data_IF_548850237274
#
_entry.id   IF_548850237274
#
_cell.length_a   1.000
_cell.length_b   1.000
_cell.length_c   1.000
_cell.angle_alpha   90.00
_cell.angle_beta   90.00
_cell.angle_gamma   90.00
#
_symmetry.space_group_name_H-M   'P 1'
#
loop_
_entity.id
_entity.type
_entity.pdbx_description
1 polymer ?
#
# COMPACT_ATOMS: atom_id res chain seq x y z
N UNK A 1 -2.54 -20.57 -8.46
CA UNK A 1 -3.41 -20.89 -8.22
C UNK A 1 -4.45 -20.41 -9.70
N UNK A 2 -5.04 -21.33 -10.48
CA UNK A 2 -6.19 -20.21 -10.69
C UNK A 2 -7.42 -19.62 -10.18
N UNK A 3 -7.59 -18.81 -10.09
CA UNK A 3 -8.86 -18.17 -9.64
C UNK A 3 -10.18 -18.74 -9.57
N UNK A 4 -11.31 -18.72 -8.59
CA UNK A 4 -12.72 -19.73 -8.91
C UNK A 4 -13.10 -18.48 -9.83
N UNK A 5 -14.18 -19.12 -10.81
CA UNK A 5 -15.05 -18.71 -11.38
C UNK A 5 -16.34 -17.65 -10.82
N UNK A 6 -16.74 -18.71 -9.51
CA UNK A 6 -17.74 -18.09 -8.89
C UNK A 6 -17.60 -18.63 -7.45
N UNK A 7 -17.57 -17.44 -6.00
CA UNK A 7 -17.80 -17.80 -5.07
C UNK A 7 -19.21 -17.32 -4.17
N UNK A 8 -19.75 -18.41 -3.78
CA UNK A 8 -20.98 -17.93 -2.60
C UNK A 8 -20.94 -17.29 -1.86
N UNK A 9 -21.93 -16.16 -1.39
CA UNK A 9 -21.87 -15.83 -0.15
C UNK A 9 -22.50 -15.78 1.15
N UNK A 10 -22.25 -15.83 1.98
CA UNK A 10 -23.13 -16.88 3.03
C UNK A 10 -23.82 -15.23 3.97
N UNK A 11 -24.70 -14.85 3.62
CA UNK A 11 -25.27 -13.42 3.86
C UNK A 11 -26.87 -13.42 3.72
N UNK A 12 -27.59 -13.18 4.56
CA UNK A 12 -29.14 -12.85 4.83
C UNK A 12 -29.40 -11.58 3.85
N UNK A 13 -28.36 -10.55 4.07
CA UNK A 13 -28.18 -9.58 3.37
C UNK A 13 -27.76 -9.54 2.04
N UNK A 14 -28.70 -9.02 0.98
CA UNK A 14 -28.76 -9.09 -0.51
C UNK A 14 -28.26 -8.03 -0.44
N UNK A 15 -28.48 -6.62 0.08
CA UNK A 15 -28.09 -5.62 -0.11
C UNK A 15 -26.17 -5.78 -0.28
N UNK A 16 -25.82 -6.21 1.34
CA UNK A 16 -24.46 -6.41 0.94
C UNK A 16 -23.85 -7.16 0.15
N UNK A 17 -24.53 -8.26 -0.43
CA UNK A 17 -23.97 -9.22 -1.01
C UNK A 17 -23.71 -8.66 -2.91
N UNK A 18 -24.24 -7.37 -3.03
CA UNK A 18 -24.50 -6.56 -4.32
C UNK A 18 -23.11 -5.62 -3.62
N UNK A 19 -22.88 -4.88 -2.51
CA UNK A 19 -21.91 -4.39 -2.43
C UNK A 19 -20.74 -4.63 -2.36
N UNK A 20 -20.53 -5.82 -2.26
CA UNK A 20 -19.13 -6.93 -2.08
C UNK A 20 -18.77 -7.27 -3.29
N UNK A 21 -19.76 -7.79 -4.30
CA UNK A 21 -19.57 -8.22 -5.83
C UNK A 21 -19.24 -7.50 -6.58
N UNK A 22 -19.52 -6.35 -6.42
CA UNK A 22 -18.96 -5.15 -7.41
C UNK A 22 -17.54 -5.24 -7.24
N UNK A 23 -17.01 -5.71 -6.42
CA UNK A 23 -15.35 -5.83 -6.26
C UNK A 23 -14.91 -7.38 -6.77
N UNK A 24 -15.50 -8.30 -6.49
CA UNK A 24 -15.15 -9.61 -7.44
C UNK A 24 -15.33 -9.59 -8.64
N UNK A 25 -16.75 -8.67 -9.18
CA UNK A 25 -16.44 -8.24 -10.68
C UNK A 25 -15.36 -7.78 -11.04
N UNK A 26 -14.77 -7.18 -10.78
CA UNK A 26 -13.79 -6.34 -11.40
C UNK A 26 -12.73 -7.32 -11.79
N UNK A 27 -12.54 -8.34 -11.03
CA UNK A 27 -11.57 -9.90 -11.18
C UNK A 27 -12.22 -11.10 -12.17
N UNK A 28 -13.26 -10.73 -12.48
CA UNK A 28 -14.21 -11.61 -13.64
C UNK A 28 -14.64 -12.78 -12.59
N UNK A 29 -14.72 -12.59 -11.02
CA UNK A 29 -15.03 -13.47 -10.31
C UNK A 29 -16.90 -13.02 -10.16
N UNK A 30 -17.36 -13.98 -10.43
CA UNK A 30 -18.85 -14.28 -9.82
C UNK A 30 -19.59 -14.61 -8.30
N UNK A 31 -20.12 -13.18 -8.00
CA UNK A 31 -20.09 -13.72 -5.94
C UNK A 31 -21.93 -13.50 -6.10
N UNK A 32 -22.30 -14.70 -6.17
CA UNK A 32 -23.66 -15.33 -5.84
C UNK A 32 -24.34 -15.31 -4.81
N UNK A 33 -25.20 -14.74 -4.26
CA UNK A 33 -25.83 -15.30 -2.95
C UNK A 33 -26.31 -16.89 -2.70
N UNK A 34 -25.88 -17.04 -1.26
CA UNK A 34 -26.27 -18.28 -1.29
C UNK A 34 -28.28 -18.70 -1.65
N UNK A 35 -28.72 -17.94 -1.27
CA UNK A 35 -30.21 -17.71 -1.62
C UNK A 35 -30.84 -18.09 -3.02
N UNK A 36 -29.46 -17.88 -3.45
CA UNK A 36 -29.64 -18.32 -4.96
C UNK A 36 -29.85 -19.82 -5.36
N UNK A 37 -29.18 -20.60 -4.29
CA UNK A 37 -28.56 -21.77 -4.57
C UNK A 37 -29.56 -22.91 -3.91
N UNK A 38 -29.74 -22.46 -2.64
CA UNK A 38 -31.16 -23.19 -1.56
C UNK A 38 -31.45 -21.50 -0.85
N UNK A 39 -32.80 -22.66 -0.19
CA UNK A 39 -33.35 -21.40 0.42
C UNK A 39 -33.04 -21.33 1.79
N UNK A 40 -33.59 -19.69 1.86
CA UNK A 40 -32.95 -18.43 3.30
C UNK A 40 -32.71 -19.71 4.10
N UNK A 41 -31.38 -19.60 5.06
CA UNK A 41 -31.11 -19.79 6.30
C UNK A 41 -30.88 -18.83 7.53
N UNK A 42 -31.87 -19.67 8.90
CA UNK A 42 -31.17 -19.29 9.96
C UNK A 42 -30.05 -19.30 10.28
N UNK A 43 -29.21 -18.02 10.57
CA UNK A 43 -27.64 -18.21 10.35
C UNK A 43 -27.52 -18.62 12.69
N UNK A 44 -26.95 -19.39 12.93
CA UNK A 44 -26.21 -19.24 14.14
C UNK A 44 -25.76 -18.16 14.90
N UNK A 45 -26.16 -17.61 16.17
CA UNK A 45 -25.88 -16.55 16.88
C UNK A 45 -24.29 -15.84 16.56
N UNK A 46 -24.74 -14.53 16.33
CA UNK A 46 -23.53 -14.18 16.14
C UNK A 46 -23.11 -13.49 17.96
N UNK A 47 -21.71 -13.27 18.23
CA UNK A 47 -20.88 -12.62 19.40
C UNK A 47 -20.93 -11.36 18.55
N UNK A 48 -20.78 -10.67 19.54
CA UNK A 48 -20.25 -8.86 19.65
C UNK A 48 -19.20 -8.17 19.59
N UNK A 49 -18.12 -9.52 19.74
CA UNK A 49 -16.62 -8.82 19.77
C UNK A 49 -15.95 -9.35 19.24
N UNK A 50 -16.15 -10.29 18.18
CA UNK A 50 -15.41 -11.23 17.33
C UNK A 50 -15.84 -11.19 15.65
N UNK A 51 -15.37 -10.81 15.01
CA UNK A 51 -15.80 -10.55 13.85
C UNK A 51 -15.53 -11.50 12.72
N UNK A 52 -14.15 -12.40 13.10
CA UNK A 52 -13.46 -13.34 12.48
C UNK A 52 -14.53 -14.94 12.89
N UNK A 53 -14.79 -14.32 14.24
CA UNK A 53 -15.84 -15.70 14.65
C UNK A 53 -17.28 -15.79 14.02
N UNK A 54 -17.65 -14.86 14.24
CA UNK A 54 -19.05 -14.53 13.23
C UNK A 54 -18.59 -14.80 11.77
N UNK A 55 -18.02 -14.46 10.81
CA UNK A 55 -17.40 -14.02 9.50
C UNK A 55 -17.43 -16.09 9.30
N UNK A 56 -16.65 -17.13 10.34
CA UNK A 56 -16.45 -17.89 10.17
C UNK A 56 -17.51 -19.16 10.45
N UNK A 57 -18.59 -18.71 11.33
CA UNK A 57 -19.90 -19.70 11.36
C UNK A 57 -20.38 -19.31 10.43
N UNK A 58 -20.83 -18.26 9.84
CA UNK A 58 -21.88 -18.02 8.66
C UNK A 58 -21.09 -18.56 7.41
N UNK A 59 -19.78 -19.02 7.16
CA UNK A 59 -19.25 -19.47 5.79
C UNK A 59 -19.17 -20.70 6.36
N UNK A 60 -19.11 -21.06 6.91
CA UNK A 60 -18.91 -22.83 7.99
C UNK A 60 -20.26 -23.28 7.43
N UNK A 61 -21.68 -22.56 8.48
CA UNK A 61 -22.63 -23.11 8.12
C UNK A 61 -23.58 -23.54 6.68
N UNK A 62 -23.18 -21.84 5.34
CA UNK A 62 -23.29 -22.29 4.27
C UNK A 62 -22.74 -23.45 3.27
N UNK A 63 -21.31 -23.64 3.66
CA UNK A 63 -20.74 -24.74 2.92
C UNK A 63 -20.78 -26.36 3.69
N UNK A 64 -21.34 -26.29 4.61
CA UNK A 64 -21.79 -27.59 5.32
C UNK A 64 -23.08 -28.31 4.21
N UNK A 65 -23.56 -27.04 3.89
CA UNK A 65 -25.20 -27.58 2.86
C UNK A 65 -24.46 -27.19 1.67
N UNK A 66 -23.48 -26.40 1.06
CA UNK A 66 -22.88 -26.64 -0.18
C UNK A 66 -20.95 -26.69 -0.23
N UNK A 67 -21.16 -28.13 -0.34
CA UNK A 67 -19.89 -28.43 0.69
C UNK A 67 -18.49 -28.65 -0.77
N UNK A 68 -19.48 -28.26 -2.21
CA UNK A 68 -18.50 -28.12 -3.32
C UNK A 68 -17.63 -26.92 -4.05
N UNK A 69 -18.55 -25.88 -3.18
CA UNK A 69 -18.64 -24.50 -3.33
C UNK A 69 -17.24 -23.83 -2.46
N UNK A 70 -16.85 -23.03 -3.14
CA UNK A 70 -16.22 -22.02 -2.65
C UNK A 70 -17.05 -20.88 -1.60
N UNK A 71 -16.69 -20.98 -0.33
CA UNK A 71 -18.07 -20.16 0.70
C UNK A 71 -17.15 -19.17 1.16
N UNK A 72 -17.74 -17.66 1.45
CA UNK A 72 -17.47 -16.65 1.39
C UNK A 72 -18.14 -15.80 2.77
N UNK A 73 -17.83 -15.71 3.40
CA UNK A 73 -19.07 -14.63 4.58
C UNK A 73 -17.70 -13.13 4.96
N UNK A 74 -18.74 -12.36 5.41
CA UNK A 74 -17.98 -11.16 5.34
C UNK A 74 -18.82 -10.54 6.65
N UNK A 75 -18.00 -10.32 8.12
CA UNK A 75 -18.53 -9.60 8.93
C UNK A 75 -17.25 -7.91 9.37
N UNK A 76 -18.42 -6.77 9.31
CA UNK A 76 -17.75 -5.91 8.71
C UNK A 76 -18.02 -4.51 10.08
N UNK A 77 -17.13 -3.97 10.61
CA UNK A 77 -17.49 -2.91 11.88
C UNK A 77 -16.91 -1.57 11.25
N UNK A 78 -17.52 -0.61 11.73
CA UNK A 78 -17.05 0.88 11.56
C UNK A 78 -16.64 1.34 13.22
N UNK A 79 -15.18 1.64 13.31
CA UNK A 79 -14.50 1.46 14.17
C UNK A 79 -14.04 3.59 14.06
N UNK A 80 -14.08 4.08 16.15
CA UNK A 80 -13.93 5.59 15.75
C UNK A 80 -13.24 5.63 17.10
N UNK A 81 -11.96 6.16 16.51
CA UNK A 81 -10.74 6.16 17.54
C UNK A 81 -11.10 7.02 18.80
N UNK A 82 -11.89 7.76 18.94
CA UNK A 82 -12.47 9.00 20.16
C UNK A 82 -13.61 7.93 20.66
N UNK A 83 -13.58 6.47 20.35
CA UNK A 83 -15.40 6.41 20.64
C UNK A 83 -14.92 4.59 20.60
N UNK A 84 -13.75 3.92 21.40
CA UNK A 84 -13.16 2.46 21.12
C UNK A 84 -14.21 1.91 22.10
N UNK A 85 -15.05 1.93 22.60
CA UNK A 85 -16.19 1.22 23.30
C UNK A 85 -17.16 1.27 22.69
N UNK A 86 -17.43 2.14 21.75
CA UNK A 86 -18.80 2.39 20.71
C UNK A 86 -18.49 1.95 19.57
N UNK A 87 -19.31 1.23 18.51
CA UNK A 87 -19.31 0.72 17.20
C UNK A 87 -18.57 -0.57 16.97
N UNK A 88 -17.82 -0.29 16.56
CA UNK A 88 -17.18 -2.09 15.34
C UNK A 88 -18.41 -2.44 14.80
N UNK A 89 -18.95 -4.33 15.98
CA UNK A 89 -19.21 -5.38 15.75
C UNK A 89 -21.25 -4.90 15.79
N UNK A 90 -21.23 -3.40 16.55
CA UNK A 90 -22.24 -2.92 16.87
C UNK A 90 -23.19 -1.84 16.54
N UNK A 91 -22.49 -1.54 15.48
CA UNK A 91 -22.70 -0.21 14.47
C UNK A 91 -23.98 0.24 14.33
N UNK A 92 -25.01 -1.42 13.33
CA UNK A 92 -25.92 -1.76 12.98
C UNK A 92 -27.15 -1.44 14.27
N UNK A 93 -26.80 -2.12 15.35
CA UNK A 93 -27.10 -2.28 16.54
C UNK A 93 -27.60 -0.73 16.89
N UNK A 94 -26.45 -0.20 17.21
CA UNK A 94 -26.32 1.07 17.84
C UNK A 94 -27.73 2.50 17.20
N UNK A 95 -27.43 1.83 15.25
CA UNK A 95 -27.86 3.01 14.67
C UNK A 95 -29.49 2.72 14.72
N UNK A 96 -30.46 0.87 14.86
CA UNK A 96 -31.09 0.74 14.93
C UNK A 96 -31.93 1.22 16.76
N UNK A 97 -31.13 0.80 17.46
CA UNK A 97 -31.48 1.36 18.90
C UNK A 97 -31.67 2.80 19.11
N UNK A 98 -31.19 3.68 18.30
CA UNK A 98 -31.37 5.31 17.90
C UNK A 98 -32.57 5.60 17.57
N UNK A 99 -33.18 4.69 16.37
CA UNK A 99 -34.08 4.70 15.90
C UNK A 99 -33.97 5.72 14.55
N UNK A 100 -32.49 5.24 13.74
CA UNK A 100 -31.72 6.20 13.08
C UNK A 100 -32.96 5.32 11.48
N UNK A 101 -33.52 6.05 10.95
CA UNK A 101 -34.23 5.17 9.96
C UNK A 101 -33.54 5.63 8.40
N UNK A 102 -32.67 6.21 7.94
CA UNK A 102 -32.18 6.57 7.02
C UNK A 102 -30.59 6.33 6.55
N UNK A 103 -29.81 6.65 5.91
CA UNK A 103 -28.48 6.95 5.38
C UNK A 103 -27.87 8.56 5.90
N UNK A 104 -29.04 9.02 5.68
CA UNK A 104 -28.60 10.26 5.88
C UNK A 104 -28.34 10.98 7.58
N UNK A 105 -29.42 10.21 8.27
CA UNK A 105 -29.85 9.98 9.84
C UNK A 105 -28.22 9.59 10.23
N UNK A 106 -28.14 8.28 10.29
CA UNK A 106 -27.08 7.80 10.51
C UNK A 106 -25.57 8.00 10.01
N UNK A 107 -25.29 8.76 8.93
CA UNK A 107 -24.76 9.70 8.71
C UNK A 107 -24.23 11.32 9.41
N UNK A 108 -25.25 11.84 9.58
CA UNK A 108 -25.40 13.42 10.58
C UNK A 108 -25.32 12.55 11.96
N UNK A 109 -25.58 11.69 12.72
CA UNK A 109 -25.49 11.52 13.74
C UNK A 109 -23.93 11.00 13.55
N UNK A 110 -22.89 10.21 12.94
CA UNK A 110 -21.26 10.15 13.31
C UNK A 110 -20.60 11.52 12.93
N UNK A 111 -21.24 12.24 12.39
CA UNK A 111 -20.25 13.93 12.09
C UNK A 111 -21.27 14.40 13.45
N UNK A 112 -22.09 14.39 13.78
CA UNK A 112 -22.05 15.04 15.32
C UNK A 112 -21.81 14.74 16.29
N UNK A 113 -20.78 13.30 16.53
CA UNK A 113 -20.41 12.99 17.23
C UNK A 113 -19.05 13.46 17.40
N UNK A 114 -18.42 13.95 16.38
CA UNK A 114 -16.83 14.57 15.71
C UNK A 114 -16.99 15.84 16.20
N UNK A 115 -17.99 16.71 15.76
CA UNK A 115 -18.13 17.82 15.39
C UNK A 115 -17.60 18.86 16.74
N UNK A 116 -17.43 18.47 17.68
CA UNK A 116 -16.63 18.45 18.71
C UNK A 116 -15.39 18.20 19.20
N UNK A 117 -14.71 17.59 18.65
CA UNK A 117 -13.50 16.51 18.60
C UNK A 117 -12.71 17.31 18.10
N UNK A 118 -10.91 16.84 18.37
CA UNK A 118 -10.11 17.25 17.60
C UNK A 118 -9.49 16.31 16.85
N UNK A 119 -9.74 15.19 17.21
CA UNK A 119 -9.46 13.65 16.65
C UNK A 119 -10.32 13.11 15.54
N UNK A 120 -10.46 13.46 14.71
CA UNK A 120 -11.89 12.79 13.47
C UNK A 120 -11.00 11.20 13.15
N UNK A 121 -10.30 10.54 13.70
CA UNK A 121 -9.61 9.19 13.41
C UNK A 121 -10.59 8.53 13.26
N UNK A 122 -11.12 7.29 12.44
CA UNK A 122 -11.60 6.35 11.99
C UNK A 122 -11.26 5.33 11.06
N UNK A 123 -12.09 4.36 10.73
CA UNK A 123 -11.91 3.31 10.02
C UNK A 123 -13.11 2.39 10.01
N UNK A 124 -13.34 1.89 8.58
CA UNK A 124 -14.16 0.59 8.56
C UNK A 124 -13.00 -0.47 8.26
N UNK A 125 -13.42 -1.80 8.87
CA UNK A 125 -12.81 -3.06 8.41
C UNK A 125 -13.71 -3.90 8.44
N UNK A 126 -13.32 -4.77 7.19
CA UNK A 126 -14.26 -6.16 7.13
C UNK A 126 -13.33 -7.46 6.95
N UNK A 127 -13.68 -8.33 7.89
CA UNK A 127 -13.03 -9.74 7.71
C UNK A 127 -13.82 -10.25 6.78
N UNK A 128 -13.06 -10.80 6.14
CA UNK A 128 -13.72 -12.29 5.18
C UNK A 128 -13.06 -13.51 5.59
N UNK A 129 -13.98 -14.25 5.53
CA UNK A 129 -13.68 -15.91 5.63
C UNK A 129 -14.56 -16.78 4.93
N UNK A 130 -13.14 -17.25 3.60
CA UNK A 130 -13.75 -18.40 2.85
C UNK A 130 -13.11 -19.76 2.88
N UNK A 131 -13.75 -19.91 2.62
CA UNK A 131 -13.93 -21.94 3.16
C UNK A 131 -13.95 -22.58 1.48
N UNK A 132 -13.09 -23.13 1.40
CA UNK A 132 -12.40 -23.79 0.02
C UNK A 132 -13.23 -25.57 -0.11
N UNK A 133 -13.99 -25.60 -0.98
CA UNK A 133 -14.05 -27.12 -1.16
C UNK A 133 -13.26 -28.21 -0.56
N UNK A 134 -11.75 -27.99 -0.44
CA UNK A 134 -10.91 -29.03 0.44
C UNK A 134 -11.00 -28.49 1.72
N UNK A 135 -12.03 -27.73 2.06
CA UNK A 135 -12.25 -27.04 3.75
C UNK A 135 -11.09 -26.90 4.41
N UNK A 136 -9.97 -25.60 3.35
CA UNK A 136 -9.16 -25.11 3.66
C UNK A 136 -9.99 -23.52 3.93
N UNK A 137 -9.44 -22.86 5.40
CA UNK A 137 -10.21 -21.28 5.37
C UNK A 137 -9.27 -20.20 5.36
N UNK A 138 -9.18 -19.36 4.59
CA UNK A 138 -8.94 -18.29 4.63
C UNK A 138 -9.10 -17.07 5.54
N UNK A 139 -8.86 -16.28 6.06
CA UNK A 139 -8.88 -15.26 6.45
C UNK A 139 -8.11 -14.53 6.44
N UNK A 140 -8.72 -12.92 6.09
CA UNK A 140 -8.09 -11.81 5.90
C UNK A 140 -8.86 -10.31 6.40
N UNK A 141 -8.24 -9.46 6.61
CA UNK A 141 -8.98 -8.40 6.79
C UNK A 141 -8.79 -7.23 5.70
N UNK A 142 -9.40 -6.33 5.46
CA UNK A 142 -9.71 -4.82 4.72
C UNK A 142 -9.85 -4.02 5.69
N UNK A 143 -9.15 -2.97 6.29
CA UNK A 143 -9.37 -1.61 6.64
C UNK A 143 -9.42 -0.38 5.46
N UNK A 144 -10.36 0.66 5.18
CA UNK A 144 -10.76 1.47 4.57
C UNK A 144 -10.91 2.71 5.64
N UNK A 145 -10.80 4.26 4.98
CA UNK A 145 -10.64 5.03 5.73
C UNK A 145 -9.69 5.50 6.88
N UNK A 146 -9.68 6.83 6.59
CA UNK A 146 -8.78 7.18 7.62
C UNK A 146 -9.36 8.16 8.96
N UNK A 147 -10.21 9.06 8.16
CA UNK A 147 -11.08 10.07 9.53
C UNK A 147 -12.49 9.98 8.61
N UNK A 148 -13.53 10.67 9.60
CA UNK A 148 -15.09 11.05 9.10
C UNK A 148 -15.04 12.69 8.87
N UNK A 149 -15.44 12.71 7.86
CA UNK A 149 -15.51 14.10 6.98
C UNK A 149 -16.87 14.99 7.47
N UNK A 150 -16.50 16.13 7.80
CA UNK A 150 -17.50 17.41 8.46
C UNK A 150 -18.69 16.78 7.43
N UNK A 151 -18.54 16.88 6.30
CA UNK A 151 -19.70 16.86 5.34
C UNK A 151 -19.54 15.06 4.48
N UNK A 152 -21.14 15.04 3.86
CA UNK A 152 -20.92 13.74 3.10
C UNK A 152 -20.86 14.63 1.97
N UNK A 153 -20.01 13.58 1.01
CA UNK A 153 -19.48 13.88 -0.27
C UNK A 153 -19.39 12.85 -1.24
N UNK A 154 -19.94 12.93 -2.21
CA UNK A 154 -19.75 11.30 -3.41
C UNK A 154 -20.56 11.29 -3.99
N UNK A 155 -20.06 10.19 -5.20
CA UNK A 155 -21.57 10.21 -5.81
C UNK A 155 -21.29 8.66 -6.17
N UNK A 156 -20.37 7.49 -6.11
CA UNK A 156 -20.29 6.18 -6.62
C UNK A 156 -19.90 5.12 -5.01
N UNK A 157 -20.58 5.59 -3.96
CA UNK A 157 -20.26 5.40 -3.05
C UNK A 157 -21.46 5.50 -1.77
N UNK A 158 -22.60 4.58 -1.15
CA UNK A 158 -23.54 5.00 -0.30
C UNK A 158 -23.31 4.98 0.86
N UNK A 159 -23.99 5.40 1.99
CA UNK A 159 -23.98 4.64 3.45
C UNK A 159 -22.74 5.44 3.90
N UNK A 160 -22.18 4.70 4.60
CA UNK A 160 -20.84 5.63 5.74
C UNK A 160 -19.87 5.36 4.59
N UNK A 161 -19.59 5.29 3.37
CA UNK A 161 -18.81 5.72 2.34
C UNK A 161 -18.61 7.42 2.05
N UNK A 162 -19.76 7.95 1.74
CA UNK A 162 -19.76 9.31 1.85
C UNK A 162 -18.97 10.42 2.75
N UNK A 163 -18.79 9.81 4.00
CA UNK A 163 -18.16 10.35 5.33
C UNK A 163 -16.92 9.76 5.55
N UNK A 164 -16.54 8.48 5.08
CA UNK A 164 -15.22 8.19 5.63
C UNK A 164 -13.85 8.85 4.68
N UNK A 165 -12.98 9.51 5.13
CA UNK A 165 -12.20 9.78 4.15
C UNK A 165 -11.37 9.33 4.17
N UNK A 166 -10.40 9.11 2.64
CA UNK A 166 -9.34 8.44 2.63
C UNK A 166 -8.09 9.34 3.10
N UNK A 167 -6.85 8.28 2.69
CA UNK A 167 -5.64 9.11 3.21
C UNK A 167 -5.46 10.50 2.13
N UNK A 168 -6.30 10.75 0.87
CA UNK A 168 -6.01 12.13 0.41
C UNK A 168 -7.16 12.99 0.63
N UNK A 169 -8.00 12.66 1.47
CA UNK A 169 -8.92 13.86 1.79
C UNK A 169 -10.25 13.89 0.96
N UNK A 170 -10.10 13.13 0.13
CA UNK A 170 -11.77 11.98 -0.86
C UNK A 170 -12.47 11.98 0.27
N UNK A 171 -13.69 11.53 0.16
CA UNK A 171 -14.29 9.76 0.82
C UNK A 171 -14.54 8.97 -0.05
N UNK A 172 -14.70 8.08 0.44
CA UNK A 172 -14.54 6.75 -0.30
C UNK A 172 -15.66 7.05 -1.64
N UNK A 173 -16.89 7.55 -1.00
CA UNK A 173 -17.55 7.83 -2.22
C UNK A 173 -17.26 8.76 -3.53
N UNK A 174 -16.58 9.82 -3.66
CA UNK A 174 -15.77 10.06 -4.66
C UNK A 174 -15.06 9.52 -5.48
N UNK A 175 -14.76 8.31 -5.47
CA UNK A 175 -13.51 7.53 -5.97
C UNK A 175 -14.97 6.25 -6.68
N UNK A 176 -14.39 6.27 -8.23
CA UNK A 176 -14.92 5.26 -8.89
C UNK A 176 -14.85 3.88 -8.30
N UNK A 177 -15.71 2.79 -8.53
CA UNK A 177 -15.52 1.28 -8.38
C UNK A 177 -13.87 0.65 -8.04
N UNK A 178 -13.65 0.95 -9.23
CA UNK A 178 -11.89 0.70 -9.42
C UNK A 178 -10.94 1.21 -8.17
N UNK A 179 -11.06 2.64 -8.04
CA UNK A 179 -10.22 3.41 -7.05
C UNK A 179 -11.10 2.71 -5.91
N UNK A 180 -11.73 2.69 -5.34
CA UNK A 180 -12.31 2.27 -4.15
C UNK A 180 -12.06 0.81 -3.55
N UNK A 181 -11.23 -0.55 -4.85
CA UNK A 181 -10.69 -1.44 -4.69
C UNK A 181 -9.32 -0.91 -3.72
N UNK A 182 -8.71 0.04 -3.81
CA UNK A 182 -7.46 0.17 -2.94
C UNK A 182 -7.80 1.30 -1.83
N UNK A 183 -8.80 1.60 -1.52
CA UNK A 183 -9.36 2.30 0.15
C UNK A 183 -10.20 1.91 0.70
N UNK A 184 -11.29 1.19 0.00
CA UNK A 184 -12.44 0.48 0.82
C UNK A 184 -12.10 -0.72 1.63
N UNK A 185 -12.65 -0.53 2.61
CA UNK A 185 -12.50 -2.54 3.98
C UNK A 185 -12.90 -3.02 2.99
N UNK A 186 -14.07 -3.32 1.95
CA UNK A 186 -14.34 -4.61 1.40
C UNK A 186 -13.27 -4.82 0.15
N UNK A 187 -12.90 -3.50 -0.14
CA UNK A 187 -12.10 -3.81 -1.79
C UNK A 187 -10.75 -4.08 -1.24
N UNK A 188 -9.93 -3.87 -0.37
CA UNK A 188 -8.77 -4.41 0.24
C UNK A 188 -9.20 -5.75 0.71
N UNK A 189 -9.80 -5.81 1.55
CA UNK A 189 -10.55 -7.48 1.74
C UNK A 189 -10.38 -8.36 1.22
N UNK A 190 -10.87 -7.62 -0.26
CA UNK A 190 -11.25 -8.50 -1.78
C UNK A 190 -9.97 -8.93 -2.52
N UNK A 191 -9.07 -7.85 -2.69
CA UNK A 191 -7.85 -7.82 -3.05
C UNK A 191 -6.56 -9.20 -2.09
N UNK A 192 -6.83 -9.33 -0.53
CA UNK A 192 -6.07 -9.72 -0.04
C UNK A 192 -6.29 -11.02 -0.27
N UNK A 193 -7.32 -11.37 0.17
CA UNK A 193 -8.17 -12.83 -0.08
C UNK A 193 -7.96 -13.21 -1.79
N UNK A 194 -8.34 -13.10 -2.98
CA UNK A 194 -7.45 -13.24 -4.24
C UNK A 194 -5.91 -13.56 -3.90
N UNK A 195 -5.27 -12.12 -3.52
CA UNK A 195 -4.02 -12.80 -3.52
C UNK A 195 -3.89 -13.96 -2.71
N UNK A 196 -4.17 -14.59 -1.61
CA UNK A 196 -4.29 -15.57 -0.60
C UNK A 196 -4.65 -16.81 -1.05
N UNK A 197 -5.75 -17.29 -2.21
CA UNK A 197 -5.71 -17.76 -3.06
C UNK A 197 -4.43 -17.92 -3.87
N UNK A 198 -4.00 -17.52 -4.49
CA UNK A 198 -2.81 -17.42 -5.57
C UNK A 198 -1.78 -17.39 -4.55
N UNK A 199 -1.11 -18.01 -3.40
CA UNK A 199 0.21 -17.54 -2.37
C UNK A 199 1.12 -16.45 -2.88
N UNK A 200 -0.02 -15.20 -3.20
CA UNK A 200 0.88 -14.10 -3.17
C UNK A 200 0.33 -13.18 -2.20
N UNK A 201 0.14 -13.30 -1.21
CA UNK A 201 -0.36 -12.64 -0.01
C UNK A 201 1.09 -12.12 0.65
N UNK A 202 1.50 -10.93 0.51
CA UNK A 202 3.16 -10.50 0.99
C UNK A 202 2.97 -9.27 1.26
N UNK A 203 3.14 -8.23 2.62
CA UNK A 203 3.30 -7.64 3.24
C UNK A 203 4.33 -7.26 3.95
N UNK A 204 4.51 -6.03 3.16
CA UNK A 204 5.38 -5.03 3.52
C UNK A 204 5.51 -4.17 4.91
N UNK A 205 5.69 -4.65 6.42
CA UNK A 205 5.73 -3.77 7.71
C UNK A 205 6.30 -2.96 7.27
N UNK A 206 6.06 -1.11 8.11
CA UNK A 206 6.47 -0.66 7.94
C UNK A 206 6.42 0.44 9.07
N UNK A 207 6.52 -0.02 10.48
CA UNK A 207 6.22 0.70 12.02
C UNK A 207 4.99 0.67 12.36
N UNK A 208 4.28 -0.07 11.57
CA UNK A 208 3.02 -0.45 12.38
C UNK A 208 1.99 -0.47 10.85
N UNK A 209 2.70 -0.26 10.18
CA UNK A 209 1.61 -0.30 8.78
C UNK A 209 2.29 -1.64 8.05
N UNK A 210 0.84 -1.94 7.16
CA UNK A 210 0.93 -3.33 6.52
C UNK A 210 0.89 -2.65 4.97
N UNK A 211 1.78 -2.68 4.19
CA UNK A 211 1.81 -2.42 2.90
C UNK A 211 1.46 -3.50 1.86
N UNK A 212 0.73 -3.40 1.58
CA UNK A 212 -0.21 -4.62 0.44
C UNK A 212 0.29 -4.45 -0.67
N UNK A 213 0.89 -5.47 -1.58
CA UNK A 213 1.63 -5.66 -3.00
C UNK A 213 0.32 -5.76 -4.28
N UNK A 214 -1.13 -6.17 -4.00
CA UNK A 214 -2.14 -6.45 -5.17
C UNK A 214 -2.34 -5.50 -6.00
N UNK A 215 -2.19 -4.33 -5.99
CA UNK A 215 -2.76 -3.80 -6.86
C UNK A 215 -0.95 -2.56 -7.06
N UNK A 216 0.24 -2.80 -6.44
CA UNK A 216 1.66 -2.12 -6.59
C UNK A 216 1.24 -1.03 -5.64
N UNK A 217 2.71 -0.91 -4.50
CA UNK A 217 2.71 -0.14 -3.82
C UNK A 217 3.66 1.18 -4.54
N UNK A 218 2.66 2.36 -4.08
CA UNK A 218 2.89 3.43 -5.56
C UNK A 218 3.93 4.03 -4.41
N UNK A 219 4.94 4.25 -4.62
CA UNK A 219 5.89 4.94 -3.76
C UNK A 219 6.23 6.44 -4.34
N UNK A 220 6.23 7.35 -3.89
CA UNK A 220 5.94 8.64 -4.89
C UNK A 220 7.50 9.74 -4.30
N UNK A 221 8.17 9.88 -5.60
CA UNK A 221 9.64 10.18 -5.25
C UNK A 221 9.42 12.28 -4.74
N UNK A 222 9.97 12.66 -3.45
CA UNK A 222 9.41 13.82 -2.97
C UNK A 222 11.14 14.82 -2.47
N UNK A 223 11.43 14.75 -3.73
CA UNK A 223 12.82 16.05 -3.39
C UNK A 223 13.02 16.87 -3.03
N UNK A 224 13.57 17.07 -1.86
CA UNK A 224 13.53 18.65 -0.91
C UNK A 224 14.45 19.56 -1.13
N UNK A 225 13.28 20.86 -1.81
CA UNK A 225 14.69 21.83 -2.52
C UNK A 225 15.04 22.26 -1.17
N UNK A 226 15.81 23.20 -0.81
CA UNK A 226 16.03 24.48 0.11
C UNK A 226 15.02 25.43 -0.33
N UNK A 227 15.19 26.59 0.59
CA UNK A 227 14.37 27.52 0.03
C UNK A 227 15.10 28.85 -1.01
N UNK A 228 14.27 29.10 -1.88
CA UNK A 228 15.18 29.90 -2.83
C UNK A 228 14.25 30.66 -3.19
N UNK A 229 14.53 32.14 -3.67
CA UNK A 229 13.63 33.24 -4.35
C UNK A 229 13.69 33.25 -6.30
N UNK A 230 12.49 32.57 -6.44
CA UNK A 230 12.16 33.34 -7.89
C UNK A 230 10.95 33.87 -8.74
N UNK A 231 11.49 35.29 -9.35
CA UNK A 231 10.55 36.08 -9.64
C UNK A 231 9.82 36.97 -8.39
N UNK A 232 10.56 37.05 -7.05
CA UNK A 232 9.85 37.30 -5.50
C UNK A 232 9.12 36.73 -4.97
N UNK A 233 8.77 35.48 -5.42
CA UNK A 233 8.00 34.24 -5.13
C UNK A 233 8.85 33.43 -3.93
N UNK A 234 8.61 32.62 -2.78
CA UNK A 234 9.08 31.58 -1.85
C UNK A 234 9.15 30.74 -3.12
N UNK A 235 9.89 29.72 -3.58
CA UNK A 235 9.97 28.47 -4.39
C UNK A 235 11.20 27.38 -3.42
N UNK A 236 10.52 26.44 -3.32
CA UNK A 236 10.99 25.53 -2.36
C UNK A 236 10.42 25.29 -0.89
N UNK A 237 11.23 24.83 0.04
CA UNK A 237 10.59 24.44 1.45
C UNK A 237 10.00 23.82 1.85
N UNK A 238 9.88 24.04 2.93
CA UNK A 238 9.35 22.88 4.07
C UNK A 238 7.48 22.99 3.27
N UNK A 239 6.61 24.12 4.10
CA UNK A 239 5.43 24.38 2.84
C UNK A 239 5.21 23.97 1.63
N UNK A 240 6.13 24.20 0.68
CA UNK A 240 5.98 23.40 -0.76
C UNK A 240 6.14 22.26 -0.71
N UNK A 241 6.94 21.34 -0.07
CA UNK A 241 7.18 19.99 0.11
C UNK A 241 5.65 18.95 0.82
N UNK A 242 5.23 19.70 2.09
CA UNK A 242 4.28 19.21 2.36
C UNK A 242 2.76 19.26 1.34
N UNK A 243 2.86 20.52 0.49
CA UNK A 243 1.83 20.32 -0.62
C UNK A 243 1.84 19.21 -1.39
N UNK A 244 3.04 19.34 -2.25
CA UNK A 244 3.83 18.35 -2.80
C UNK A 244 3.38 17.03 -2.72
N UNK A 245 3.48 16.17 -0.74
CA UNK A 245 3.55 15.46 -0.95
C UNK A 245 2.20 14.94 -0.36
N UNK A 246 0.97 16.02 0.36
CA UNK A 246 -0.32 16.14 0.06
C UNK A 246 -0.89 15.98 -1.74
N UNK A 247 -0.26 16.27 -2.73
CA UNK A 247 -0.63 16.38 -3.75
C UNK A 247 -0.04 14.43 -4.34
N UNK A 248 0.33 13.90 -4.16
CA UNK A 248 1.14 12.72 -4.12
C UNK A 248 0.51 11.62 -3.32
N UNK A 249 -0.40 12.03 -1.89
CA UNK A 249 -1.14 11.01 -1.76
C UNK A 249 -2.31 11.23 -2.48
N UNK A 250 -2.96 12.24 -2.65
CA UNK A 250 -4.21 12.45 -3.85
C UNK A 250 -4.12 11.88 -4.48
N UNK A 251 -2.83 12.03 -5.48
CA UNK A 251 -2.98 10.93 -6.58
C UNK A 251 -2.70 9.47 -6.81
N UNK A 252 -2.55 9.12 -5.14
CA UNK A 252 -2.71 7.86 -4.88
C UNK A 252 -1.69 6.79 -4.71
N UNK A 253 -0.63 7.47 -4.04
CA UNK A 253 0.81 7.21 -3.53
C UNK A 253 0.49 6.35 -1.98
N UNK A 254 0.97 5.50 -2.17
CA UNK A 254 1.13 4.77 -0.57
C UNK A 254 1.85 4.94 0.13
N UNK A 255 3.37 5.68 -0.15
CA UNK A 255 4.16 5.83 0.75
C UNK A 255 4.58 6.89 -0.20
N UNK A 256 5.52 8.59 0.71
CA UNK A 256 5.61 9.69 0.06
C UNK A 256 7.52 9.54 0.55
N UNK A 257 8.50 9.38 -0.17
CA UNK A 257 9.69 9.37 -0.03
C UNK A 257 10.66 10.71 -0.16
N UNK A 258 10.77 11.45 0.98
CA UNK A 258 11.37 12.13 1.45
C UNK A 258 12.75 12.23 1.08
N UNK A 259 13.89 13.07 0.05
CA UNK A 259 15.17 12.85 -0.25
C UNK A 259 15.37 14.66 0.03
N UNK A 260 16.54 14.45 0.95
CA UNK A 260 17.22 15.88 1.06
C UNK A 260 18.55 16.21 0.49
N UNK A 261 19.02 14.79 -0.48
CA UNK A 261 20.40 15.27 -1.01
C UNK A 261 19.86 14.48 -2.43
N UNK A 262 20.47 14.92 -3.23
CA UNK A 262 20.52 14.05 -4.60
C UNK A 262 21.68 13.05 -4.68
N UNK A 263 21.41 11.30 -5.42
CA UNK A 263 22.19 10.78 -5.53
C UNK A 263 23.02 10.65 -6.84
N UNK A 264 22.78 11.63 -7.51
CA UNK A 264 23.40 11.88 -9.12
C UNK A 264 24.76 11.82 -8.80
N UNK A 265 25.51 11.49 -9.87
CA UNK A 265 26.95 11.46 -10.34
C UNK A 265 27.61 13.03 -10.02
N UNK A 266 28.49 13.28 -9.69
CA UNK A 266 29.16 14.48 -9.37
C UNK A 266 28.82 15.64 -8.50
N UNK A 267 27.79 15.60 -7.94
CA UNK A 267 26.95 16.04 -6.60
C UNK A 267 27.60 16.22 -5.18
N UNK A 268 28.08 17.17 -4.76
CA UNK A 268 28.74 17.66 -2.94
C UNK A 268 28.00 16.89 -2.37
N UNK A 269 28.33 15.64 -1.73
CA UNK A 269 27.32 15.33 -0.66
C UNK A 269 27.35 16.50 0.56
N UNK A 270 25.70 16.07 1.01
CA UNK A 270 25.57 17.22 2.43
C UNK A 270 26.23 16.40 3.29
N UNK A 271 26.84 17.61 4.43
CA UNK A 271 27.13 17.06 5.55
C UNK A 271 25.30 16.12 6.42
N UNK A 272 25.21 14.88 7.11
CA UNK A 272 24.82 14.65 7.73
C UNK A 272 23.28 16.03 8.49
N UNK A 273 24.17 16.92 8.82
CA UNK A 273 23.09 17.89 9.79
C UNK A 273 22.48 19.05 8.91
N UNK A 274 23.48 18.96 7.72
CA UNK A 274 22.46 19.84 6.59
C UNK A 274 21.56 19.46 5.53
N UNK A 275 21.26 17.41 5.98
CA UNK A 275 20.71 16.75 5.32
C UNK A 275 19.22 16.87 6.43
N UNK A 276 19.62 17.14 7.83
CA UNK A 276 18.71 16.47 8.96
C UNK A 276 17.78 18.19 8.91
N UNK A 277 18.71 19.36 8.74
CA UNK A 277 17.59 20.23 8.38
C UNK A 277 17.03 21.02 7.88
N UNK A 278 16.96 20.24 6.31
CA UNK A 278 16.24 19.58 5.14
C UNK A 278 14.99 18.84 5.51
N UNK A 279 15.17 17.54 5.66
CA UNK A 279 14.39 16.60 5.61
C UNK A 279 13.25 16.72 6.82
N UNK A 280 13.43 16.89 8.46
CA UNK A 280 13.06 16.40 9.59
C UNK A 280 11.76 17.51 9.81
N UNK A 281 11.84 18.82 9.07
CA UNK A 281 10.95 19.86 9.26
C UNK A 281 9.86 19.38 8.54
N UNK A 282 10.02 18.67 6.77
CA UNK A 282 9.39 18.10 5.80
C UNK A 282 8.61 16.84 6.73
N UNK A 283 9.43 15.91 6.91
CA UNK A 283 8.84 14.74 7.71
C UNK A 283 7.83 15.08 8.99
N UNK A 284 8.31 16.03 9.80
CA UNK A 284 7.16 16.42 11.01
C UNK A 284 6.07 17.41 10.39
N UNK A 285 5.95 18.21 9.38
CA UNK A 285 5.13 18.10 8.78
C UNK A 285 4.19 17.63 7.80
N UNK A 286 4.53 16.79 7.17
CA UNK A 286 3.98 15.78 6.59
C UNK A 286 2.98 14.59 7.69
N UNK A 287 3.76 14.23 8.93
CA UNK A 287 2.57 13.61 9.47
C UNK A 287 1.91 14.53 10.55
N UNK A 288 1.67 15.65 10.78
CA UNK A 288 1.07 16.57 11.09
C UNK A 288 -0.44 16.72 10.50
N UNK A 289 -0.22 16.92 8.80
CA UNK A 289 -1.24 17.41 8.23
C UNK A 289 -1.91 16.10 7.86
N UNK A 290 -1.27 14.83 7.46
CA UNK A 290 -1.35 13.56 7.21
C UNK A 290 -0.75 12.29 8.21
N UNK A 291 -1.37 12.03 9.45
CA UNK A 291 -1.22 11.67 10.31
C UNK A 291 -0.58 9.92 10.23
N UNK A 292 -1.21 9.60 9.28
CA UNK A 292 -1.67 8.31 8.50
C UNK A 292 -0.60 8.11 7.18
N UNK A 293 0.06 9.12 6.49
CA UNK A 293 1.00 8.84 5.69
C UNK A 293 2.14 7.90 5.93
N UNK A 294 2.29 6.69 5.33
CA UNK A 294 3.56 6.23 5.57
C UNK A 294 5.09 6.98 4.85
N UNK A 295 5.68 7.59 5.30
CA UNK A 295 7.04 8.31 5.10
C UNK A 295 8.45 7.68 4.87
N UNK A 296 8.78 7.40 3.83
CA UNK A 296 10.19 7.03 3.39
C UNK A 296 11.34 7.78 3.55
N UNK A 297 12.78 7.69 3.53
CA UNK A 297 13.82 8.39 3.63
C UNK A 297 14.90 7.85 2.57
N UNK A 298 15.21 8.37 2.02
CA UNK A 298 16.21 8.19 1.24
C UNK A 298 17.21 8.69 1.53
N UNK A 299 18.28 7.69 2.63
CA UNK A 299 19.54 8.47 2.84
C UNK A 299 20.47 6.77 3.48
N UNK A 300 21.89 7.34 2.90
CA UNK A 300 22.53 6.02 3.45
C UNK A 300 23.66 6.43 4.60
N UNK A 301 23.59 8.00 5.58
CA UNK A 301 23.95 8.22 6.75
C UNK A 301 22.84 7.76 7.72
N UNK A 302 23.68 6.94 8.81
CA UNK A 302 23.53 6.84 10.10
C UNK A 302 22.76 7.59 10.90
N UNK A 303 24.09 8.95 10.76
CA UNK A 303 22.60 10.27 11.86
C UNK A 303 21.65 10.36 11.36
N UNK A 304 21.66 10.70 10.00
CA UNK A 304 20.36 11.31 9.30
C UNK A 304 18.87 9.96 9.35
N UNK A 305 19.59 8.77 9.54
CA UNK A 305 18.38 7.36 9.71
C UNK A 305 17.92 8.19 10.85
N UNK A 306 18.96 8.07 12.19
CA UNK A 306 18.20 9.00 13.49
C UNK A 306 17.34 9.16 13.38
N UNK A 307 17.88 10.83 13.08
CA UNK A 307 16.94 11.37 13.22
C UNK A 307 15.65 11.60 12.57
N UNK A 308 15.58 11.22 11.25
CA UNK A 308 14.67 10.45 10.51
C UNK A 308 13.11 9.57 11.13
N UNK A 309 13.75 8.80 11.89
CA UNK A 309 13.05 7.64 12.60
C UNK A 309 12.19 8.23 13.73
N UNK A 310 13.47 9.32 14.67
CA UNK A 310 12.62 10.65 15.39
C UNK A 310 11.86 10.98 15.15
N UNK A 311 11.67 12.00 13.67
CA UNK A 311 10.91 12.68 13.20
C UNK A 311 9.64 11.94 12.79
N UNK A 312 9.71 10.55 12.41
CA UNK A 312 7.80 10.00 12.66
C UNK A 312 8.44 9.30 11.12
N UNK A 313 10.11 8.93 10.87
CA UNK A 313 9.84 8.28 8.98
C UNK A 313 9.36 6.21 9.44
N UNK A 314 8.59 5.99 8.30
CA UNK A 314 8.04 4.53 8.79
C UNK A 314 8.99 3.37 7.68
N UNK A 315 9.85 4.21 7.20
CA UNK A 315 10.92 3.55 5.73
C UNK A 315 11.87 4.00 6.10
N UNK A 316 13.03 3.43 6.17
CA UNK A 316 14.48 3.74 5.48
C UNK A 316 14.83 2.87 4.25
N UNK A 317 15.81 3.74 3.37
CA UNK A 317 15.66 3.33 2.08
C UNK A 317 16.88 3.61 1.94
N UNK A 318 17.83 2.37 1.73
CA UNK A 318 19.46 2.79 1.66
C UNK A 318 20.01 2.16 0.37
N UNK A 319 20.52 3.01 -0.21
CA UNK A 319 21.21 2.69 -1.01
C UNK A 319 22.17 1.50 -1.17
N UNK A 320 22.86 1.89 0.13
CA UNK A 320 24.38 0.80 0.46
C UNK A 320 23.96 -0.95 1.04
N UNK A 321 22.72 -0.59 0.76
CA UNK A 321 21.61 -2.18 1.85
C UNK A 321 22.34 -2.33 2.77
N UNK A 322 22.60 -1.37 3.78
CA UNK A 322 22.82 -1.56 5.42
C UNK A 322 24.25 -2.35 5.71
N UNK A 323 24.88 -2.28 4.03
CA UNK A 323 26.52 -3.05 4.53
C UNK A 323 27.89 -2.53 4.87
N UNK A 324 27.82 -0.71 5.15
CA UNK A 324 28.49 -0.38 5.12
C UNK A 324 28.59 0.63 6.39
N UNK A 325 28.02 0.47 6.81
CA UNK A 325 27.92 1.17 8.83
C UNK A 325 27.32 -0.60 10.10
N UNK A 326 27.85 -1.02 10.27
CA UNK A 326 27.48 -1.86 11.12
C UNK A 326 26.46 -1.30 12.37
N UNK A 327 26.55 0.15 12.45
CA UNK A 327 25.78 0.76 13.63
C UNK A 327 24.12 0.87 13.11
N UNK A 328 24.31 0.68 11.50
CA UNK A 328 22.87 0.44 10.61
C UNK A 328 21.65 -0.57 11.45
N UNK A 329 22.60 -1.62 11.45
CA UNK A 329 21.37 -2.97 11.55
C UNK A 329 20.92 -3.22 12.88
N UNK A 330 22.44 -2.19 13.99
CA UNK A 330 21.63 -2.09 15.70
C UNK A 330 20.37 -1.49 15.68
N UNK A 331 20.74 -0.05 14.62
CA UNK A 331 19.47 0.70 14.59
C UNK A 331 18.11 0.11 14.16
N UNK A 332 18.29 -0.60 13.20
CA UNK A 332 16.95 -1.35 12.32
C UNK A 332 16.62 -2.72 13.33
N UNK A 333 16.89 -3.17 13.50
CA UNK A 333 16.72 -3.89 14.63
C UNK A 333 15.86 -3.63 16.09
N UNK A 334 16.24 -2.41 16.89
CA UNK A 334 15.97 -1.56 17.89
C UNK A 334 15.04 -0.52 17.58
N UNK A 335 14.00 -0.67 15.99
CA UNK A 335 13.36 0.03 15.62
C UNK A 335 11.49 -1.17 15.27
N UNK A 336 11.30 -0.33 14.46
CA UNK A 336 9.85 -1.18 13.87
C UNK A 336 9.72 -0.49 12.21
N UNK A 337 10.57 0.22 11.50
CA UNK A 337 10.40 0.69 10.40
C UNK A 337 10.79 0.18 9.26
N UNK A 338 10.11 -0.09 8.30
CA UNK A 338 10.46 -0.76 7.03
C UNK A 338 11.94 -0.76 6.44
N UNK A 339 12.50 -1.04 6.13
CA UNK A 339 14.02 -1.22 5.24
C UNK A 339 13.53 -1.53 4.02
N UNK A 340 14.07 -0.54 2.55
CA UNK A 340 14.21 -0.91 1.50
C UNK A 340 16.16 -1.22 0.87
N UNK A 341 16.18 -2.02 0.83
CA UNK A 341 17.55 -2.58 1.13
C UNK A 341 18.07 -2.89 -0.65
N UNK A 342 19.34 -2.03 -0.91
CA UNK A 342 19.52 -1.50 -2.68
C UNK A 342 20.77 -2.17 -3.03
N UNK A 343 20.49 -3.07 -4.16
CA UNK A 343 22.20 -4.11 -4.90
C UNK A 343 22.38 -3.09 -5.67
N UNK A 344 24.00 -2.25 -4.98
CA UNK A 344 24.67 -1.25 -5.93
C UNK A 344 25.83 -1.88 -6.29
N UNK A 345 25.95 -2.14 -7.47
CA UNK A 345 27.34 -2.86 -8.56
C UNK A 345 28.33 -1.60 -8.64
N UNK A 346 27.75 -0.39 -8.45
CA UNK A 346 28.68 0.62 -8.93
C UNK A 346 30.33 0.59 -9.15
N UNK A 347 30.72 0.18 -7.82
CA UNK A 347 32.03 -0.77 -8.02
C UNK A 347 32.41 -1.38 -7.91
N UNK A 348 31.77 -2.69 -8.26
CA UNK A 348 31.94 -3.86 -8.45
C UNK A 348 31.95 -4.26 -9.94
N UNK A 349 32.88 -5.43 -10.74
CA UNK A 349 32.39 -6.34 -11.72
C UNK A 349 31.54 -7.24 -11.60
N UNK A 350 30.53 -7.17 -11.94
CA UNK A 350 29.36 -8.21 -12.46
C UNK A 350 29.92 -9.50 -13.42
N UNK A 351 29.20 -10.56 -13.03
CA UNK A 351 29.26 -11.34 -13.94
C UNK A 351 28.62 -11.40 -15.51
N UNK A 352 28.75 -12.40 -16.45
CA UNK A 352 27.84 -12.32 -17.61
C UNK A 352 26.29 -12.37 -17.03
N UNK A 353 26.27 -13.17 -15.82
CA UNK A 353 24.89 -13.64 -15.14
C UNK A 353 24.50 -12.44 -13.82
N UNK A 354 23.97 -11.42 -14.42
CA UNK A 354 23.60 -10.26 -13.20
C UNK A 354 22.21 -10.67 -12.52
N UNK A 355 21.28 -11.78 -13.16
CA UNK A 355 19.79 -11.91 -12.02
C UNK A 355 21.11 -13.32 -11.04
N UNK A 356 21.83 -14.07 -11.61
CA UNK A 356 22.72 -15.25 -10.50
C UNK A 356 23.31 -14.00 -9.47
N UNK A 357 24.35 -12.93 -9.92
CA UNK A 357 24.75 -12.02 -8.64
C UNK A 357 23.64 -11.34 -8.39
N UNK A 358 22.62 -10.96 -8.69
CA UNK A 358 21.70 -10.49 -7.60
C UNK A 358 21.05 -10.93 -6.97
N UNK A 359 20.85 -12.27 -7.20
CA UNK A 359 20.42 -13.38 -6.45
C UNK A 359 21.08 -13.81 -5.14
N UNK A 360 22.43 -13.97 -5.60
CA UNK A 360 23.54 -14.39 -4.34
C UNK A 360 23.37 -12.62 -3.69
N UNK A 361 23.74 -11.75 -4.01
CA UNK A 361 23.90 -10.77 -2.95
C UNK A 361 22.73 -10.80 -1.82
N UNK A 362 21.10 -11.04 -2.31
CA UNK A 362 20.19 -10.86 -1.42
C UNK A 362 20.22 -11.72 -1.15
N UNK A 363 21.03 -13.01 -1.34
CA UNK A 363 20.43 -13.57 -0.07
C UNK A 363 21.08 -13.77 0.89
N UNK A 364 22.68 -12.98 0.40
CA UNK A 364 23.58 -13.03 1.72
C UNK A 364 23.33 -11.51 2.30
N UNK A 365 23.11 -10.63 1.96
CA UNK A 365 22.13 -9.65 2.10
C UNK A 365 21.26 -9.68 3.45
N UNK A 366 19.73 -10.27 2.86
CA UNK A 366 18.79 -10.92 3.82
C UNK A 366 18.90 -11.88 4.72
N UNK A 367 20.01 -12.63 4.85
CA UNK A 367 20.56 -13.51 5.78
C UNK A 367 21.15 -12.29 7.03
N UNK A 368 21.89 -11.55 6.58
CA UNK A 368 22.46 -10.52 7.55
C UNK A 368 21.68 -9.55 8.60
N UNK A 369 20.73 -9.36 7.30
CA UNK A 369 19.75 -8.41 8.40
C UNK A 369 18.87 -8.99 9.09
N UNK A 370 18.35 -10.29 9.02
CA UNK A 370 18.03 -11.23 10.27
C UNK A 370 18.74 -11.54 10.89
N UNK A 371 20.04 -12.29 10.73
CA UNK A 371 20.92 -12.55 11.53
C UNK A 371 20.92 -11.47 12.91
N UNK A 372 20.43 -9.93 12.44
CA UNK A 372 20.75 -9.34 13.29
C UNK A 372 19.09 -8.94 14.10
N UNK A 373 18.18 -10.00 13.99
CA UNK A 373 17.00 -9.76 14.75
C UNK A 373 16.11 -8.72 13.51
N UNK A 374 16.06 -8.39 12.54
CA UNK A 374 15.49 -7.34 11.88
C UNK A 374 14.46 -8.59 11.01
N UNK A 375 13.09 -8.37 11.16
CA UNK A 375 11.92 -9.29 10.80
C UNK A 375 11.94 -9.18 9.27
N UNK A 376 11.37 -10.53 8.39
CA UNK A 376 11.75 -10.34 7.23
C UNK A 376 10.77 -9.60 6.37
N UNK A 377 9.53 -9.84 7.12
CA UNK A 377 8.33 -8.99 7.08
C UNK A 377 8.43 -7.17 6.67
N UNK A 378 9.67 -6.88 7.47
CA UNK A 378 9.78 -5.44 7.12
C UNK A 378 10.59 -4.93 5.94
N UNK A 379 10.74 -5.67 4.96
CA UNK A 379 12.13 -5.58 4.25
C UNK A 379 11.44 -5.92 2.25
N UNK A 380 11.87 -4.57 1.76
CA UNK A 380 12.12 -4.48 0.19
C UNK A 380 12.96 -4.83 -0.16
N UNK A 381 13.28 -5.16 -1.51
CA UNK A 381 14.21 -5.11 -2.57
C UNK A 381 14.07 -4.53 -3.20
N UNK A 382 15.44 -3.42 -3.71
CA UNK A 382 15.27 -2.74 -4.80
C UNK A 382 16.66 -3.15 -5.99
N UNK A 383 16.34 -3.51 -6.81
CA UNK A 383 17.67 -4.00 -7.63
C UNK A 383 18.40 -3.06 -8.11
N UNK A 384 18.76 -1.91 -8.38
CA UNK A 384 19.39 -0.93 -7.82
C UNK A 384 19.90 -0.29 -9.54
N UNK A 385 18.66 -0.71 -10.56
CA UNK A 385 18.97 0.39 -12.21
C UNK A 385 19.26 1.00 -12.21
N UNK A 386 20.14 1.87 -12.51
CA UNK A 386 20.98 2.73 -13.11
C UNK A 386 22.01 3.27 -11.99
N UNK A 387 22.05 1.99 -11.05
CA UNK A 387 24.00 2.50 -10.63
C UNK A 387 24.83 1.01 -11.04
N UNK A 388 24.31 1.10 -12.23
CA UNK A 388 25.50 0.12 -13.06
C UNK A 388 26.68 0.42 -13.52
N UNK A 389 27.73 0.15 -13.27
CA UNK A 389 29.13 0.31 -13.34
C UNK A 389 29.19 1.11 -14.20
N UNK A 390 30.28 2.54 -14.55
CA UNK A 390 29.57 2.81 -15.75
C UNK A 390 28.82 3.72 -16.31
N UNK A 391 27.80 3.51 -15.89
CA UNK A 391 26.28 3.96 -16.40
C UNK A 391 26.03 2.64 -17.64
N UNK A 392 26.81 1.25 -17.85
CA UNK A 392 26.24 0.32 -18.57
C UNK A 392 24.79 0.28 -18.64
N UNK A 393 24.43 0.74 -19.93
CA UNK A 393 23.01 0.52 -20.07
C UNK A 393 22.34 -1.09 -20.38
N UNK A 394 23.51 -2.11 -21.05
CA UNK A 394 22.88 -2.96 -20.91
C UNK A 394 22.74 -3.45 -19.47
N UNK A 395 23.59 -3.81 -18.56
CA UNK A 395 23.91 -3.76 -16.99
C UNK A 395 22.22 -3.37 -16.87
N UNK A 396 22.31 -2.03 -16.84
CA UNK A 396 20.31 -1.90 -16.66
C UNK A 396 19.05 -2.61 -16.98
N UNK A 397 19.51 -3.15 -18.20
CA UNK A 397 18.54 -3.70 -18.81
C UNK A 397 18.99 -4.85 -18.61
N UNK A 398 19.56 -5.64 -18.24
CA UNK A 398 19.77 -6.93 -17.26
C UNK A 398 19.24 -7.22 -15.58
N UNK A 399 19.59 -5.76 -15.30
CA UNK A 399 19.52 -5.62 -14.00
C UNK A 399 17.62 -5.28 -13.98
N UNK A 400 16.95 -4.95 -14.69
CA UNK A 400 15.23 -5.00 -15.01
C UNK A 400 14.65 -6.25 -15.58
N UNK A 401 15.50 -6.95 -15.82
CA UNK A 401 15.21 -8.06 -16.40
C UNK A 401 15.53 -9.48 -15.27
N UNK A 402 16.19 -9.29 -14.30
CA UNK A 402 16.74 -10.10 -13.01
C UNK A 402 15.45 -9.86 -11.71
N UNK A 403 14.59 -9.00 -12.08
CA UNK A 403 13.43 -8.39 -11.31
C UNK A 403 12.80 -9.79 -10.94
N UNK A 404 12.31 -10.70 -11.98
CA UNK A 404 11.67 -11.90 -12.08
C UNK A 404 12.10 -13.12 -10.75
N UNK A 405 13.49 -13.12 -11.20
CA UNK A 405 14.07 -13.67 -10.35
C UNK A 405 14.25 -13.06 -8.87
N UNK A 406 14.41 -12.16 -8.70
CA UNK A 406 14.15 -11.90 -7.28
C UNK A 406 12.74 -11.94 -6.69
N UNK A 407 11.57 -11.85 -7.31
CA UNK A 407 10.41 -13.06 -6.67
C UNK A 407 10.20 -14.32 -5.47
N UNK A 408 11.18 -14.96 -5.85
CA UNK A 408 12.16 -16.28 -5.49
C UNK A 408 12.16 -15.56 -3.83
N UNK A 409 12.33 -14.34 -3.42
CA UNK A 409 12.65 -14.12 -1.96
C UNK A 409 10.83 -13.97 -1.62
N UNK A 410 10.30 -13.81 -1.96
CA UNK A 410 8.74 -13.27 -1.54
C UNK A 410 8.99 -12.05 -1.26
N UNK A 411 9.10 -11.23 -1.29
CA UNK A 411 9.16 -10.13 -0.76
C UNK A 411 9.31 -8.72 -1.98
N UNK A 412 8.46 -7.44 -1.52
CA UNK A 412 7.95 -6.40 -2.34
C UNK A 412 9.67 -6.00 -3.53
N UNK A 413 9.49 -6.19 -4.95
CA UNK A 413 10.97 -5.88 -5.28
C UNK A 413 10.29 -4.48 -6.19
N UNK A 414 11.31 -3.44 -6.26
CA UNK A 414 11.25 -1.86 -6.70
C UNK A 414 11.51 -1.77 -8.10
N UNK A 415 10.76 -1.24 -8.68
CA UNK A 415 10.80 -0.42 -10.06
C UNK A 415 11.14 0.75 -9.81
N UNK A 416 12.68 1.47 -10.03
CA UNK A 416 13.25 2.80 -9.55
C UNK A 416 13.77 2.88 -11.03
N UNK A 417 13.20 3.43 -12.35
CA UNK A 417 13.30 3.79 -13.51
C UNK A 417 13.24 4.75 -13.79
N UNK A 418 12.32 5.74 -13.08
CA UNK A 418 11.43 6.54 -13.72
C UNK A 418 13.02 8.65 -13.96
N UNK A 419 12.68 8.61 -14.71
CA UNK A 419 13.43 9.58 -15.81
C UNK A 419 14.95 9.49 -15.26
N UNK A 420 15.59 7.91 -15.52
CA UNK A 420 16.94 7.26 -15.09
C UNK A 420 18.00 7.40 -16.48
N UNK A 421 19.10 7.69 -16.45
CA UNK A 421 20.41 7.90 -17.24
C UNK A 421 19.57 6.73 -18.41
N UNK A 422 19.47 5.75 -18.56
CA UNK A 422 19.69 4.42 -19.60
C UNK A 422 19.05 4.88 -20.56
N UNK A 423 17.63 5.58 -20.59
CA UNK A 423 16.48 6.25 -21.38
C UNK A 423 17.13 7.20 -22.25
N UNK A 424 18.08 7.89 -22.09
CA UNK A 424 19.17 8.61 -22.58
C UNK A 424 20.20 8.08 -23.59
N UNK A 425 20.71 6.93 -23.25
CA UNK A 425 21.89 5.93 -23.60
C UNK A 425 21.50 5.10 -24.63
N UNK A 426 20.23 4.97 -24.48
CA UNK A 426 19.33 3.52 -25.47
C UNK A 426 18.92 5.03 -26.94
N UNK A 427 18.10 6.19 -25.89
CA UNK A 427 17.20 6.84 -27.26
C UNK A 427 17.36 8.41 -27.47
N UNK A 428 18.44 8.64 -27.07
CA UNK A 428 18.83 10.11 -26.89
C UNK A 428 17.96 11.28 -26.18
N UNK A 429 16.87 10.40 -25.29
CA UNK A 429 16.48 11.49 -24.43
C UNK A 429 16.57 12.21 -23.37
N UNK A 430 16.10 14.06 -23.80
CA UNK A 430 16.47 14.26 -22.54
C UNK A 430 15.40 14.40 -21.64
N UNK A 431 15.66 14.87 -20.20
CA UNK A 431 15.02 14.27 -18.92
C UNK A 431 13.60 14.44 -18.90
N UNK A 432 13.37 15.46 -19.27
CA UNK A 432 11.66 15.78 -19.41
C UNK A 432 10.90 14.94 -20.41
N UNK A 433 11.37 14.48 -21.49
CA UNK A 433 10.75 13.52 -22.33
C UNK A 433 10.85 12.22 -21.73
N UNK A 434 11.54 11.48 -21.00
CA UNK A 434 11.08 10.43 -20.13
C UNK A 434 9.95 9.89 -19.66
N UNK A 435 9.21 10.13 -19.57
CA UNK A 435 8.18 9.72 -18.58
C UNK A 435 6.95 8.77 -19.06
N UNK A 436 7.24 8.77 -20.48
CA UNK A 436 6.28 8.15 -20.76
C UNK A 436 7.12 6.48 -21.02
N UNK A 437 8.38 6.82 -21.40
CA UNK A 437 9.19 5.26 -21.45
C UNK A 437 9.65 5.16 -20.20
N UNK A 438 9.56 5.67 -19.12
CA UNK A 438 9.65 5.25 -17.68
C UNK A 438 8.33 4.56 -17.15
N UNK A 439 7.52 4.89 -18.00
CA UNK A 439 6.11 4.21 -17.37
C UNK A 439 6.35 2.76 -17.92
N UNK A 440 6.24 2.69 -19.63
CA UNK A 440 6.91 1.86 -20.52
C UNK A 440 7.59 0.52 -19.42
N UNK A 441 8.72 0.95 -18.99
CA UNK A 441 9.96 0.23 -18.61
C UNK A 441 9.10 -0.22 -17.41
N UNK A 442 9.09 0.73 -16.22
CA UNK A 442 8.21 0.36 -14.76
C UNK A 442 6.51 -0.47 -15.06
N UNK A 443 5.97 -0.73 -16.17
CA UNK A 443 5.26 -1.73 -16.33
C UNK A 443 5.64 -3.30 -16.75
N UNK A 444 6.57 -3.23 -17.62
CA UNK A 444 7.09 -4.63 -17.56
C UNK A 444 8.19 -4.94 -16.75
N UNK A 445 8.76 -4.35 -15.77
CA UNK A 445 9.21 -4.46 -14.64
C UNK A 445 7.98 -5.35 -13.59
N UNK A 446 6.91 -4.50 -13.96
CA UNK A 446 6.04 -4.50 -13.47
C UNK A 446 5.22 -6.43 -13.13
N UNK A 447 5.09 -6.94 -14.31
CA UNK A 447 4.58 -7.91 -15.25
C UNK A 447 5.69 -8.90 -14.38
N UNK A 448 6.64 -8.13 -14.43
CA UNK A 448 7.79 -9.09 -14.06
C UNK A 448 7.89 -10.11 -12.63
N UNK A 449 6.96 -8.63 -12.08
CA UNK A 449 6.77 -9.48 -10.22
C UNK A 449 7.84 -8.09 -9.52
N UNK A 450 8.05 -6.95 -9.94
CA UNK A 450 8.46 -6.09 -9.15
C UNK A 450 6.54 -5.55 -8.94
N UNK A 451 6.78 -4.87 -7.06
CA UNK A 451 5.22 -4.25 -7.25
C UNK A 451 5.59 -3.33 -6.22
N UNK A 452 6.90 -2.62 -5.85
CA UNK A 452 7.04 -1.35 -4.98
C UNK A 452 7.67 -0.33 -6.46
N UNK A 453 6.62 0.59 -6.93
CA UNK A 453 7.05 1.79 -7.86
C UNK A 453 7.67 3.00 -7.25
N UNK A 454 8.12 3.01 -7.82
CA UNK A 454 9.19 4.37 -7.05
C UNK A 454 9.35 5.34 -8.10
N UNK A 455 8.33 6.74 -8.43
CA UNK A 455 7.78 7.12 -9.22
C UNK A 455 7.62 8.71 -8.96
N UNK A 456 8.16 9.47 -10.44
CA UNK A 456 7.56 11.31 -9.78
C UNK A 456 6.26 11.55 -10.44
N UNK A 457 5.64 10.53 -11.36
CA UNK A 457 4.07 10.87 -11.99
C UNK A 457 3.42 9.91 -10.78
N UNK A 458 2.84 9.91 -9.76
CA UNK A 458 1.94 8.80 -9.20
C UNK A 458 0.86 8.64 -10.05
N UNK A 459 0.19 9.77 -10.23
CA UNK A 459 -1.09 9.00 -10.67
C UNK A 459 -1.07 8.93 -11.86
N UNK A 460 -0.30 8.24 -12.57
CA UNK A 460 -0.18 7.46 -14.08
C UNK A 460 0.43 6.49 -13.77
N UNK A 461 1.13 6.28 -12.10
CA UNK A 461 1.36 4.90 -11.94
C UNK A 461 0.47 3.96 -11.39
N UNK A 462 0.20 4.92 -10.42
CA UNK A 462 -1.34 4.18 -9.95
C UNK A 462 -2.52 4.18 -10.97
N UNK A 463 -2.43 4.48 -12.49
CA UNK A 463 -3.57 4.26 -12.84
C UNK A 463 -3.35 2.95 -13.67
N UNK A 464 -1.70 3.08 -13.93
CA UNK A 464 -1.23 1.74 -15.02
C UNK A 464 -0.90 0.65 -14.12
N UNK A 465 -0.92 0.72 -12.57
CA UNK A 465 -1.29 -0.96 -11.60
C UNK A 465 -2.02 -1.24 -11.56
N UNK A 466 -3.20 -0.04 -11.12
CA UNK A 466 -4.74 -0.74 -11.41
C UNK A 466 -5.51 -1.39 -13.17
N UNK A 467 -5.05 -0.47 -13.88
CA UNK A 467 -5.52 -1.15 -15.17
C UNK A 467 -4.48 -2.55 -15.32
N UNK A 468 -3.25 -3.00 -15.22
CA UNK A 468 -2.60 -3.78 -15.92
C UNK A 468 -3.46 -5.19 -14.82
N UNK A 469 -3.69 -5.01 -13.21
CA UNK A 469 -4.04 -5.59 -12.47
C UNK A 469 -5.14 -6.27 -12.80
N UNK A 470 -6.12 -5.42 -13.17
CA UNK A 470 -7.71 -5.48 -13.79
C UNK A 470 -7.64 -6.35 -15.69
N UNK A 471 -6.64 -5.98 -15.96
CA UNK A 471 -6.64 -6.94 -17.18
C UNK A 471 -6.36 -7.46 -16.92
N UNK A 472 -5.04 -8.48 -16.24
CA UNK A 472 -4.68 -9.70 -15.38
C UNK A 472 -5.96 -10.53 -15.52
N UNK A 473 -6.96 -9.99 -15.11
CA UNK A 473 -7.98 -10.76 -14.00
C UNK A 473 -9.28 -10.60 -15.11
N UNK A 474 -9.06 -9.76 -15.99
CA UNK A 474 -10.57 -9.92 -17.34
C UNK A 474 -10.74 -11.06 -17.98
N UNK A 475 -11.65 -11.74 -17.59
CA UNK A 475 -11.78 -13.49 -18.33
C UNK A 475 -13.77 -13.39 -17.92
#
# INVERSE_FOLDING_TARGET
>A
MTLPSRIVFASNNTAKTADVAKFFKLYGIELVNYRELIPAQDFPPESTDDQALNARIKAQFIHTLLPTEYVLADDSGMFLRAFPERFGLTTAREFKALGLATVAAENQYVQDLYATRDDHTAYMAAIFVLITPDQQTLTVEGRGGVAVSPESRGQFGKGLDTIFLIETGKTIAELTVAEQLNYHHRGRATKRLLAKLQDEDIIWQANGHDLTQETGIIYGVLNVSPESFYNGEHVGGVTVSIAQATQQLADGADVVEVGGQTTRPGFVPLTPEAEIERIVPVIQGIKKVHPYAVVAVDTYKYEVMVAAIEAGADIINDVNGFTDDPRKLSLMAATNVGLLTMFNPRDQELSVDIAADMVAWFRENLASLEAAGIQRERIALDPGVGYSKNSDVYQDLAMMQAVASLTTFKRPVMTAVSNKGWAKFLFDLPKDERSDLSLVAATEMYRLGAKVLRVHDVKSARQMTSFVELLKNAH
#
